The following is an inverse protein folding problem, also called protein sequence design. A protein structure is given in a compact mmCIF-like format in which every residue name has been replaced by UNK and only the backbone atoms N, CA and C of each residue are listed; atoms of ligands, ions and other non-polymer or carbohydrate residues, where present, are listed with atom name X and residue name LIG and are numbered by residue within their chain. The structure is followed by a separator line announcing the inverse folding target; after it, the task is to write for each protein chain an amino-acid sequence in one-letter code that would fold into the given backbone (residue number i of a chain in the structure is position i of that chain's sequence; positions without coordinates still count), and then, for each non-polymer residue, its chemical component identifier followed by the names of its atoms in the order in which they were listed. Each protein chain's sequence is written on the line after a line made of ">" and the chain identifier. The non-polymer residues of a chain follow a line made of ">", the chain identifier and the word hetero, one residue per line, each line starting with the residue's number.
data_IF_526579809474
#
_entry.id   IF_526579809474
#
_cell.length_a   1.000
_cell.length_b   1.000
_cell.length_c   1.000
_cell.angle_alpha   90.00
_cell.angle_beta   90.00
_cell.angle_gamma   90.00
#
_symmetry.space_group_name_H-M   'P 1'
#
loop_
_entity.id
_entity.type
_entity.pdbx_description
1 polymer ?
#
# COMPACT_ATOMS: atom_id res chain seq x y z
N UNK A 1 21.96 -11.11 -3.34
CA UNK A 1 20.80 -10.30 -4.61
C UNK A 1 19.59 -11.09 -4.80
N UNK A 2 18.31 -10.16 -4.56
CA UNK A 2 16.71 -10.96 -4.75
C UNK A 2 16.90 -11.21 -6.42
N UNK A 3 17.14 -13.06 -6.92
CA UNK A 3 17.08 -12.96 -8.30
C UNK A 3 15.38 -12.58 -8.80
N UNK A 4 15.65 -11.60 -9.48
CA UNK A 4 14.27 -10.95 -10.24
C UNK A 4 13.17 -12.11 -10.53
N UNK A 5 11.91 -12.58 -10.14
CA UNK A 5 11.30 -13.65 -10.41
C UNK A 5 10.45 -13.46 -11.43
N UNK A 6 10.49 -13.15 -12.35
CA UNK A 6 9.29 -13.48 -13.76
C UNK A 6 8.09 -14.04 -13.39
N UNK A 7 7.14 -13.21 -13.25
CA UNK A 7 5.72 -13.70 -13.45
C UNK A 7 5.10 -14.79 -14.29
N UNK A 8 4.31 -15.65 -14.10
CA UNK A 8 4.03 -16.31 -15.01
C UNK A 8 2.96 -16.15 -15.68
N UNK A 9 1.99 -14.85 -15.23
CA UNK A 9 1.05 -14.09 -15.97
C UNK A 9 1.08 -12.55 -15.68
N UNK A 10 1.62 -11.67 -17.07
CA UNK A 10 1.20 -10.31 -16.67
C UNK A 10 0.04 -9.52 -17.31
N UNK A 11 -0.57 -9.11 -17.15
CA UNK A 11 -1.39 -8.20 -17.40
C UNK A 11 -1.75 -7.11 -17.35
N UNK A 12 -2.46 -6.40 -18.28
CA UNK A 12 -3.08 -4.94 -18.81
C UNK A 12 -4.68 -4.96 -18.48
N UNK A 13 -4.81 -4.22 -17.27
CA UNK A 13 -6.73 -4.63 -16.93
C UNK A 13 -6.81 -3.29 -16.89
N UNK A 14 -8.12 -2.89 -17.85
CA UNK A 14 -8.13 -1.32 -18.26
C UNK A 14 -9.45 -1.24 -16.98
N UNK A 15 -9.42 0.16 -16.75
CA UNK A 15 -10.02 0.69 -15.40
C UNK A 15 -9.98 2.27 -15.72
N UNK A 16 -11.15 2.44 -15.84
CA UNK A 16 -11.42 4.38 -15.85
C UNK A 16 -10.92 5.00 -17.05
N UNK A 17 -10.71 4.19 -18.44
CA UNK A 17 -10.03 4.57 -19.50
C UNK A 17 -8.65 4.53 -19.50
N UNK A 18 -7.87 3.98 -18.63
CA UNK A 18 -6.70 4.28 -18.33
C UNK A 18 -6.09 2.72 -18.00
N UNK A 19 -4.78 2.21 -17.87
CA UNK A 19 -4.29 0.77 -17.87
C UNK A 19 -4.07 0.58 -16.51
N UNK A 20 -4.29 -0.76 -15.26
CA UNK A 20 -3.03 -0.99 -14.49
C UNK A 20 -2.70 -2.51 -14.99
N UNK A 21 -1.37 -2.59 -14.36
CA UNK A 21 -0.85 -3.57 -14.58
C UNK A 21 -0.27 -4.90 -13.88
N UNK A 22 -0.81 -5.65 -13.60
CA UNK A 22 -0.98 -6.74 -12.46
C UNK A 22 0.01 -8.02 -12.32
N UNK A 23 0.05 -9.07 -11.95
CA UNK A 23 1.40 -9.83 -11.65
C UNK A 23 0.67 -10.88 -11.01
N UNK A 24 0.82 -11.90 -11.75
CA UNK A 24 0.37 -13.62 -10.88
C UNK A 24 1.90 -14.08 -10.71
N UNK A 25 1.63 -14.79 -10.10
CA UNK A 25 2.50 -16.15 -9.54
C UNK A 25 1.57 -17.26 -9.14
N UNK A 26 2.53 -18.64 -9.60
CA UNK A 26 2.09 -19.59 -9.05
C UNK A 26 0.33 -19.54 -9.97
N UNK A 27 0.10 -21.25 -9.90
CA UNK A 27 -1.76 -21.70 -10.39
C UNK A 27 -2.62 -22.03 -8.86
N UNK A 28 -2.27 -22.18 -7.74
CA UNK A 28 -2.83 -22.54 -6.86
C UNK A 28 -4.26 -22.40 -6.89
N UNK A 29 -4.91 -22.97 -5.62
CA UNK A 29 -6.51 -22.45 -5.67
C UNK A 29 -6.24 -22.06 -4.50
N UNK A 30 -5.41 -21.78 -3.64
CA UNK A 30 -5.31 -20.79 -2.44
C UNK A 30 -4.50 -19.64 -3.24
N UNK A 31 -5.70 -18.00 -2.91
CA UNK A 31 -5.32 -17.08 -3.52
C UNK A 31 -4.74 -16.19 -2.58
N UNK A 32 -3.39 -15.07 -2.73
CA UNK A 32 -3.08 -14.47 -1.97
C UNK A 32 -3.32 -13.08 -2.70
N UNK A 33 -4.16 -11.90 -2.64
CA UNK A 33 -4.27 -10.58 -3.58
C UNK A 33 -3.42 -9.49 -2.30
N UNK A 34 -2.46 -9.28 -2.93
CA UNK A 34 -1.79 -7.88 -2.55
C UNK A 34 -1.77 -6.71 -2.99
N UNK A 35 -2.03 -5.51 -1.39
CA UNK A 35 -2.39 -4.43 -1.93
C UNK A 35 -1.28 -3.39 -1.13
N UNK A 36 -0.55 -3.14 -1.90
CA UNK A 36 0.94 -2.33 -1.62
C UNK A 36 0.41 -0.99 -1.02
N UNK A 37 1.31 -0.36 0.16
CA UNK A 37 1.48 1.22 0.25
C UNK A 37 1.59 2.28 0.23
N UNK A 38 1.19 3.43 0.12
CA UNK A 38 1.79 5.03 -0.06
C UNK A 38 0.84 5.77 0.00
N UNK A 39 -0.46 5.66 -0.21
CA UNK A 39 -0.28 5.60 -2.00
C UNK A 39 0.62 6.31 -2.62
N UNK A 40 0.64 5.58 -4.14
CA UNK A 40 1.72 5.79 -5.34
C UNK A 40 3.30 5.00 -5.46
N UNK A 41 3.29 3.98 -4.27
CA UNK A 41 4.57 3.36 -4.54
C UNK A 41 4.23 2.13 -5.16
N UNK A 42 4.96 1.51 -5.95
CA UNK A 42 4.84 0.11 -6.62
C UNK A 42 5.08 -1.32 -5.78
N UNK A 43 3.86 -2.27 -6.53
CA UNK A 43 3.83 -3.19 -5.83
C UNK A 43 5.05 -4.31 -4.92
N UNK A 44 6.27 -4.00 -6.16
CA UNK A 44 7.11 -4.82 -6.17
C UNK A 44 7.97 -5.15 -4.27
N UNK A 45 8.37 -3.93 -3.93
CA UNK A 45 8.42 -4.37 -2.52
C UNK A 45 7.64 -5.41 -1.23
N UNK A 46 6.23 -5.25 -1.92
CA UNK A 46 5.59 -5.81 -0.92
C UNK A 46 5.13 -7.45 -1.92
N UNK A 47 5.15 -7.69 -3.01
CA UNK A 47 4.94 -8.65 -4.09
C UNK A 47 6.33 -9.71 -3.90
N UNK A 48 7.41 -8.95 -3.74
CA UNK A 48 8.81 -9.80 -4.26
C UNK A 48 8.92 -10.84 -2.89
N UNK A 49 8.81 -10.08 -1.53
CA UNK A 49 8.99 -11.58 -0.23
C UNK A 49 8.17 -12.56 -0.60
N UNK A 50 6.77 -12.01 -1.17
CA UNK A 50 5.82 -13.13 -0.94
C UNK A 50 5.77 -14.45 -2.00
N UNK A 51 6.57 -14.26 -3.02
CA UNK A 51 6.51 -15.20 -4.28
C UNK A 51 6.69 -16.34 -3.55
N UNK A 52 7.38 -16.70 -2.68
CA UNK A 52 7.77 -17.74 -2.66
C UNK A 52 6.76 -19.02 -2.04
N UNK A 53 5.33 -18.38 -1.59
CA UNK A 53 4.07 -18.81 -1.64
C UNK A 53 3.62 -19.89 -2.59
N UNK A 54 4.21 -19.15 -3.65
CA UNK A 54 3.77 -20.01 -5.33
C UNK A 54 3.94 -21.43 -5.29
N UNK A 55 5.63 -21.64 -4.56
CA UNK A 55 5.97 -22.81 -4.46
C UNK A 55 5.44 -23.93 -3.00
N UNK A 56 4.05 -22.96 -2.37
CA UNK A 56 3.96 -23.32 -1.66
C UNK A 56 2.19 -23.61 -1.62
N UNK A 57 1.76 -24.04 -2.80
CA UNK A 57 0.51 -24.01 -3.48
C UNK A 57 -0.54 -22.53 -3.65
N UNK A 58 0.01 -21.92 -3.20
CA UNK A 58 -0.77 -20.39 -3.82
C UNK A 58 -1.03 -20.12 -5.24
N UNK A 59 -1.85 -19.17 -5.41
CA UNK A 59 -1.34 -18.30 -6.48
C UNK A 59 -0.93 -16.82 -6.01
N UNK A 60 -0.15 -16.39 -6.11
CA UNK A 60 0.31 -14.76 -5.59
C UNK A 60 0.01 -13.60 -6.46
N UNK A 61 -0.92 -12.81 -6.36
CA UNK A 61 -1.38 -11.66 -7.36
C UNK A 61 -1.24 -10.65 -6.80
N UNK A 62 -0.61 -9.81 -7.56
CA UNK A 62 -0.87 -8.21 -6.73
C UNK A 62 -0.60 -7.37 -8.14
N UNK A 63 -0.75 -5.77 -8.10
CA UNK A 63 -0.61 -4.82 -8.81
C UNK A 63 -0.28 -3.90 -8.94
N UNK A 64 0.18 -2.94 -9.95
CA UNK A 64 0.21 -1.54 -9.66
C UNK A 64 -0.65 -1.01 -9.58
N UNK A 65 -1.09 -0.16 -8.48
CA UNK A 65 -2.30 0.76 -8.76
C UNK A 65 -2.02 1.75 -9.58
N UNK A 66 -3.37 2.43 -10.01
CA UNK A 66 -3.01 3.60 -10.56
C UNK A 66 -2.22 4.75 -10.19
N UNK A 67 -1.37 5.34 -11.02
CA UNK A 67 -0.77 6.44 -10.65
C UNK A 67 0.94 5.81 -10.52
N UNK A 68 1.14 4.49 -10.24
CA UNK A 68 2.72 4.02 -9.45
C UNK A 68 2.77 2.81 -10.73
N UNK A 69 3.81 2.28 -10.38
CA UNK A 69 4.98 1.30 -10.90
C UNK A 69 4.90 1.64 -12.50
N UNK A 70 4.29 -0.29 -13.18
CA UNK A 70 3.80 0.28 -14.77
C UNK A 70 2.63 0.44 -15.20
N UNK A 71 1.88 0.86 -14.05
CA UNK A 71 0.39 1.50 -14.74
C UNK A 71 0.36 2.67 -14.97
N UNK A 72 -0.94 3.01 -15.88
CA UNK A 72 -1.01 4.46 -16.04
C UNK A 72 -0.84 5.95 -15.04
N UNK A 73 -0.49 6.92 -15.37
CA UNK A 73 -0.09 7.82 -14.80
C UNK A 73 -0.82 8.96 -15.25
N UNK A 74 -2.02 8.94 -14.65
CA UNK A 74 -3.02 10.44 -15.24
C UNK A 74 -2.35 11.43 -14.27
N UNK A 75 -2.65 12.67 -14.85
CA UNK A 75 -2.45 14.13 -14.14
C UNK A 75 -4.02 14.40 -13.77
N UNK A 76 -5.27 14.00 -13.05
CA UNK A 76 -6.62 14.09 -12.97
C UNK A 76 -7.09 13.91 -11.18
N UNK A 77 -6.83 15.36 -10.59
CA UNK A 77 -6.71 14.96 -8.83
C UNK A 77 -8.01 14.45 -8.40
N UNK A 78 -9.35 14.38 -9.82
CA UNK A 78 -10.45 13.89 -9.47
C UNK A 78 -10.29 12.30 -8.88
N UNK A 79 -9.81 11.58 -9.45
CA UNK A 79 -9.42 10.21 -9.49
C UNK A 79 -8.70 9.94 -8.45
N UNK A 80 -7.97 10.61 -7.19
CA UNK A 80 -7.31 10.07 -6.02
C UNK A 80 -8.35 10.49 -5.37
N UNK A 81 -9.25 8.88 -4.72
CA UNK A 81 -10.50 8.93 -3.48
C UNK A 81 -10.51 7.38 -3.52
N UNK A 82 -10.89 7.41 -2.45
CA UNK A 82 -10.36 6.04 -1.55
C UNK A 82 -11.90 4.90 -2.68
N UNK A 83 -13.22 5.55 -2.76
CA UNK A 83 -14.14 5.02 -3.78
C UNK A 83 -13.68 4.56 -5.12
N UNK A 84 -12.47 5.22 -6.06
CA UNK A 84 -12.40 4.77 -6.92
C UNK A 84 -11.06 3.67 -6.80
N UNK A 85 -10.40 3.94 -5.54
CA UNK A 85 -9.09 2.74 -5.54
C UNK A 85 -10.07 1.77 -5.22
N UNK A 86 -11.27 1.96 -4.64
CA UNK A 86 -11.78 0.55 -4.10
C UNK A 86 -12.51 0.20 -5.16
N UNK A 87 -13.02 0.58 -6.54
CA UNK A 87 -13.91 -0.11 -7.80
C UNK A 87 -12.57 -0.31 -8.87
N UNK A 88 -11.16 -0.24 -8.46
CA UNK A 88 -10.18 -0.43 -8.93
C UNK A 88 -9.34 -2.01 -8.71
N UNK A 89 -9.70 -2.43 -7.32
CA UNK A 89 -9.52 -3.27 -6.60
C UNK A 89 -10.62 -4.55 -7.38
N UNK A 90 -11.93 -3.97 -7.38
CA UNK A 90 -12.50 -4.73 -7.56
C UNK A 90 -12.63 -4.98 -9.08
N UNK A 91 -12.10 -4.00 -10.43
CA UNK A 91 -11.98 -4.35 -11.36
C UNK A 91 -11.04 -5.39 -11.74
N UNK A 92 -9.93 -5.35 -11.04
CA UNK A 92 -9.06 -6.38 -11.37
C UNK A 92 -9.06 -7.57 -10.71
N UNK A 93 -9.92 -7.95 -9.58
CA UNK A 93 -10.82 -9.05 -9.59
C UNK A 93 -10.91 -9.86 -10.13
N UNK A 94 -12.33 -9.15 -10.66
CA UNK A 94 -13.32 -9.27 -11.73
C UNK A 94 -12.36 -10.03 -12.73
N UNK A 95 -11.16 -8.90 -13.73
CA UNK A 95 -10.82 -9.42 -14.93
C UNK A 95 -10.13 -10.44 -14.40
N UNK A 96 -9.07 -10.54 -13.29
CA UNK A 96 -8.45 -11.77 -13.20
C UNK A 96 -8.98 -13.47 -12.48
N UNK A 97 -10.59 -13.31 -12.69
CA UNK A 97 -11.49 -14.29 -11.75
C UNK A 97 -11.51 -14.41 -10.98
N UNK A 98 -10.64 -13.62 -10.01
CA UNK A 98 -10.72 -13.77 -8.61
C UNK A 98 -12.03 -14.02 -7.77
N UNK A 99 -12.69 -15.10 -7.75
CA UNK A 99 -13.99 -15.03 -6.58
C UNK A 99 -13.37 -15.12 -5.07
N UNK A 100 -13.09 -15.94 -4.98
CA UNK A 100 -12.61 -15.84 -3.38
C UNK A 100 -11.26 -15.58 -3.07
N UNK A 101 -10.57 -15.29 -1.87
CA UNK A 101 -9.45 -14.77 -1.99
C UNK A 101 -9.12 -14.26 -0.44
N UNK A 102 -7.55 -14.70 0.08
CA UNK A 102 -7.14 -13.90 1.17
C UNK A 102 -6.44 -12.52 0.47
N UNK A 103 -6.70 -11.60 0.93
CA UNK A 103 -6.23 -10.34 0.90
C UNK A 103 -5.52 -9.69 2.35
N UNK A 104 -4.38 -9.63 1.25
CA UNK A 104 -3.04 -8.55 2.22
C UNK A 104 -2.72 -7.50 2.31
N UNK A 105 -3.17 -6.35 3.03
CA UNK A 105 -2.59 -5.18 3.08
C UNK A 105 -1.89 -4.62 3.67
N UNK A 106 -0.81 -3.73 3.28
CA UNK A 106 0.12 -2.87 3.84
C UNK A 106 -0.03 -1.02 3.93
N UNK A 107 0.15 -0.65 5.01
CA UNK A 107 0.26 0.90 5.31
C UNK A 107 -1.40 0.88 4.11
N UNK A 108 -1.56 2.46 3.67
CA UNK A 108 -1.96 2.80 2.53
C UNK A 108 -3.09 1.71 2.34
N UNK A 109 -2.55 0.29 1.66
CA UNK A 109 -3.09 -1.23 1.11
C UNK A 109 -3.92 -1.58 2.35
N UNK A 110 -3.70 -1.33 3.30
CA UNK A 110 -4.61 -1.65 4.63
C UNK A 110 -5.68 -1.38 4.42
N UNK A 111 -5.51 0.06 4.87
CA UNK A 111 -6.45 0.63 4.40
C UNK A 111 -8.20 0.82 3.66
N UNK A 112 -6.87 0.47 2.39
CA UNK A 112 -7.71 0.43 1.18
C UNK A 112 -8.20 -1.21 1.11
N UNK A 113 -7.60 -2.28 1.85
CA UNK A 113 -8.21 -3.65 2.14
C UNK A 113 -9.40 -3.16 2.96
N UNK A 114 -9.97 -2.74 3.95
CA UNK A 114 -10.45 -2.36 4.97
C UNK A 114 -12.15 -1.78 4.26
N UNK A 115 -11.77 -0.95 3.60
CA UNK A 115 -12.61 -0.26 2.83
C UNK A 115 -13.41 -1.34 1.82
N UNK A 116 -12.52 -2.18 1.01
CA UNK A 116 -13.05 -3.25 -0.03
C UNK A 116 -13.49 -4.33 0.50
N UNK A 117 -13.02 -4.48 1.76
CA UNK A 117 -14.13 -5.75 2.68
C UNK A 117 -15.08 -5.20 3.28
N UNK A 118 -15.47 -4.23 3.38
CA UNK A 118 -16.96 -3.30 3.60
C UNK A 118 -17.64 -3.75 2.28
N UNK A 119 -17.33 -3.15 1.45
CA UNK A 119 -18.11 -3.20 0.22
C UNK A 119 -18.13 -4.32 -0.47
N UNK A 120 -17.38 -5.66 -0.60
CA UNK A 120 -17.12 -6.43 -1.29
C UNK A 120 -17.20 -7.90 -0.34
N UNK A 121 -17.68 -7.62 0.94
CA UNK A 121 -17.24 -9.10 2.01
C UNK A 121 -17.05 -10.53 1.38
N UNK A 122 -18.35 -10.95 0.88
CA UNK A 122 -18.51 -12.07 0.26
C UNK A 122 -17.14 -12.63 -0.41
N UNK A 123 -16.17 -11.84 -1.26
CA UNK A 123 -15.35 -11.95 -2.29
C UNK A 123 -13.91 -12.54 -1.24
N UNK A 124 -13.97 -11.74 0.31
CA UNK A 124 -13.15 -12.16 1.20
C UNK A 124 -13.01 -13.67 1.79
N UNK A 125 -11.75 -14.28 1.86
CA UNK A 125 -11.84 -15.55 2.35
C UNK A 125 -11.25 -15.32 4.03
N UNK A 126 -10.45 -14.51 3.81
CA UNK A 126 -9.25 -14.06 5.06
C UNK A 126 -8.84 -12.29 4.82
N UNK A 127 -8.75 -11.75 5.79
CA UNK A 127 -8.06 -10.31 5.69
C UNK A 127 -6.40 -9.96 6.52
N UNK A 128 -5.59 -9.88 6.13
CA UNK A 128 -4.34 -9.30 6.51
C UNK A 128 -3.74 -8.19 6.48
N UNK A 129 -3.95 -7.48 8.28
CA UNK A 129 -3.74 -5.97 7.85
C UNK A 129 -2.08 -6.03 8.44
N UNK A 130 -0.99 -5.36 7.28
CA UNK A 130 0.20 -5.43 8.05
C UNK A 130 0.55 -3.84 8.11
N UNK A 131 1.10 -3.31 9.32
CA UNK A 131 1.29 -1.99 9.36
C UNK A 131 0.61 -0.60 9.41
N UNK A 132 -1.00 -1.26 9.40
CA UNK A 132 -1.93 0.06 8.88
C UNK A 132 -2.71 0.28 9.95
N UNK A 133 -4.12 1.46 10.03
CA UNK A 133 -5.00 1.87 10.80
C UNK A 133 -5.89 1.63 10.28
N UNK A 134 -7.38 1.40 11.27
CA UNK A 134 -8.45 1.29 11.07
C UNK A 134 -9.27 2.62 11.50
N UNK A 135 -8.61 3.67 12.91
CA UNK A 135 -8.89 4.90 12.65
C UNK A 135 -7.96 6.16 12.55
N UNK A 136 -8.14 7.01 11.54
CA UNK A 136 -7.35 7.90 11.66
C UNK A 136 -7.05 8.66 12.43
N UNK A 137 -7.96 9.47 13.27
CA UNK A 137 -7.98 10.27 14.71
C UNK A 137 -7.01 9.60 15.11
N UNK A 138 -6.84 8.52 15.70
CA UNK A 138 -6.86 7.94 17.01
C UNK A 138 -5.09 7.66 16.65
N UNK A 139 -5.05 7.38 15.21
CA UNK A 139 -3.45 7.48 14.73
C UNK A 139 -2.96 8.58 14.31
N UNK A 140 -3.60 9.66 14.01
CA UNK A 140 -2.80 11.15 14.18
C UNK A 140 -2.67 11.37 15.32
N UNK A 141 -3.24 11.33 16.53
CA UNK A 141 -3.06 11.54 17.59
C UNK A 141 -1.67 10.66 18.44
N UNK A 142 -1.68 9.48 18.05
CA UNK A 142 -0.30 8.69 18.24
C UNK A 142 0.56 8.72 17.58
N UNK A 143 0.75 9.53 16.48
CA UNK A 143 2.02 10.44 15.63
C UNK A 143 2.57 11.56 16.70
N UNK A 144 1.05 12.26 16.98
CA UNK A 144 1.93 14.12 18.09
C UNK A 144 2.46 13.53 18.89
N UNK A 145 1.71 12.21 19.90
CA UNK A 145 2.43 11.81 20.94
C UNK A 145 3.63 11.37 20.89
N UNK A 146 4.33 10.36 20.06
CA UNK A 146 5.33 10.17 19.42
C UNK A 146 5.82 11.11 19.36
N UNK A 147 5.90 12.61 18.64
CA UNK A 147 6.31 13.01 17.98
C UNK A 147 6.69 14.46 19.18
N UNK A 148 5.70 14.75 20.33
CA UNK A 148 6.05 15.41 21.44
C UNK A 148 7.49 14.58 22.28
N UNK A 149 7.52 13.48 22.53
CA UNK A 149 8.24 12.50 23.09
C UNK A 149 9.99 13.02 22.67
N UNK A 150 10.25 13.67 21.72
CA UNK A 150 11.30 14.40 20.76
C UNK A 150 11.91 15.34 21.56
N UNK A 151 10.82 15.77 22.69
CA UNK A 151 10.96 17.17 24.09
C UNK A 151 10.33 18.53 22.85
N UNK A 152 10.34 19.45 23.85
CA UNK A 152 9.92 20.68 23.68
C UNK A 152 10.46 21.68 22.56
N UNK A 153 11.55 21.77 22.22
CA UNK A 153 12.51 22.38 21.60
C UNK A 153 12.49 21.94 20.16
N UNK A 154 12.55 20.36 20.00
CA UNK A 154 12.91 19.49 18.37
C UNK A 154 10.96 19.94 17.90
N UNK A 155 10.38 19.93 18.85
CA UNK A 155 9.02 19.98 18.51
C UNK A 155 8.69 21.13 17.70
N UNK A 156 9.39 22.31 18.83
CA UNK A 156 9.13 23.46 18.42
C UNK A 156 9.72 24.06 16.94
N UNK A 157 10.93 23.22 16.56
CA UNK A 157 11.98 23.53 15.49
C UNK A 157 10.78 23.35 14.27
N UNK A 158 10.49 21.39 14.47
CA UNK A 158 10.09 20.59 13.46
C UNK A 158 8.53 21.62 12.77
N UNK A 159 7.36 22.03 14.18
CA UNK A 159 6.88 22.84 13.67
C UNK A 159 7.06 24.51 12.76
N UNK A 160 7.71 25.00 12.88
CA UNK A 160 8.43 26.36 12.65
C UNK A 160 9.31 25.64 10.84
N UNK A 161 9.52 24.78 10.73
CA UNK A 161 9.96 24.51 9.44
C UNK A 161 8.68 24.07 8.53
N UNK A 162 7.84 23.23 8.97
CA UNK A 162 6.40 23.15 8.52
C UNK A 162 5.90 24.27 8.03
N UNK A 163 5.80 25.16 8.88
CA UNK A 163 5.41 26.47 8.86
C UNK A 163 5.33 27.15 7.79
N UNK A 164 7.10 27.19 7.35
CA UNK A 164 7.98 28.02 6.79
C UNK A 164 7.91 27.00 5.01
N UNK A 165 7.35 25.61 5.07
CA UNK A 165 7.21 24.68 4.20
C UNK A 165 8.99 24.26 3.42
N UNK A 166 9.77 24.04 4.57
CA UNK A 166 11.09 24.11 4.81
C UNK A 166 11.57 22.91 5.26
N UNK A 167 10.94 21.83 5.12
CA UNK A 167 10.93 20.47 5.36
C UNK A 167 11.80 19.57 5.35
N UNK A 168 12.48 20.09 4.08
CA UNK A 168 13.82 19.27 3.45
C UNK A 168 15.26 20.04 3.95
N UNK A 169 15.18 20.92 5.10
CA UNK A 169 15.98 21.51 6.13
C UNK A 169 16.93 20.46 6.92
N UNK A 170 17.99 20.04 7.08
CA UNK A 170 18.85 19.56 7.27
C UNK A 170 18.49 19.09 8.96
N UNK A 171 18.34 20.01 9.53
CA UNK A 171 17.17 19.57 11.00
C UNK A 171 16.11 18.81 11.28
N UNK A 172 15.07 19.51 10.93
CA UNK A 172 13.88 18.88 9.91
C UNK A 172 14.05 17.53 10.14
N UNK A 173 14.99 16.95 8.81
CA UNK A 173 14.88 15.39 8.40
C UNK A 173 15.91 14.77 9.78
N UNK A 174 17.10 15.46 10.45
CA UNK A 174 17.71 14.86 11.72
C UNK A 174 16.23 14.43 12.73
N UNK A 175 15.62 15.17 12.57
CA UNK A 175 14.55 14.67 13.68
C UNK A 175 13.47 13.92 13.24
N UNK A 176 12.91 14.28 12.11
CA UNK A 176 12.16 12.96 11.04
C UNK A 176 12.84 11.20 11.32
N UNK A 177 14.51 11.26 10.94
CA UNK A 177 15.12 9.88 11.02
C UNK A 177 14.96 9.36 12.32
N UNK A 178 15.11 10.57 13.53
CA UNK A 178 15.41 10.24 14.88
C UNK A 178 13.97 9.54 15.15
N UNK A 179 12.40 10.13 14.49
CA UNK A 179 11.45 9.13 14.55
C UNK A 179 11.27 7.74 13.80
N UNK A 180 11.75 7.80 12.50
CA UNK A 180 11.70 7.01 12.16
C UNK A 180 12.31 5.79 12.79
N UNK A 181 13.57 5.87 12.83
CA UNK A 181 14.54 4.83 13.76
C UNK A 181 14.10 4.35 15.17
N UNK A 182 13.14 5.36 15.94
CA UNK A 182 12.48 4.70 17.17
C UNK A 182 11.00 3.99 17.11
N UNK A 183 10.49 4.31 16.01
CA UNK A 183 9.28 3.94 15.74
C UNK A 183 8.55 3.12 14.17
N UNK A 184 9.68 3.27 13.10
CA UNK A 184 8.88 3.14 11.98
C UNK A 184 10.22 1.92 11.30
N UNK A 185 11.44 1.91 11.19
CA UNK A 185 12.07 1.17 11.40
C UNK A 185 13.76 1.05 12.24
N UNK A 186 13.30 -0.03 12.81
CA UNK A 186 14.96 -0.27 13.89
C UNK A 186 16.20 -1.19 13.30
N UNK A 187 16.48 -0.82 11.96
CA UNK A 187 17.57 -1.31 11.67
C UNK A 187 18.68 -0.72 11.71
#
# INVERSE_FOLDING_TARGET
>A
MPTHIEPDELCRVPVDGYEVVTYSYGSGDNILFLLNGGPGLPCDYLRDPHIFLAEEGYRVVAFDQLGCGKSDRPDEPSLWNIARYVEEVETVRKALGLEKFNLLGQSWGGWLSIEYALTYPDAIQSLVLANTCGDLPHLTTELNRMRDALGSETVAMMLHHESMGTIDHPEYQAAITILNYRHVCRL
#
